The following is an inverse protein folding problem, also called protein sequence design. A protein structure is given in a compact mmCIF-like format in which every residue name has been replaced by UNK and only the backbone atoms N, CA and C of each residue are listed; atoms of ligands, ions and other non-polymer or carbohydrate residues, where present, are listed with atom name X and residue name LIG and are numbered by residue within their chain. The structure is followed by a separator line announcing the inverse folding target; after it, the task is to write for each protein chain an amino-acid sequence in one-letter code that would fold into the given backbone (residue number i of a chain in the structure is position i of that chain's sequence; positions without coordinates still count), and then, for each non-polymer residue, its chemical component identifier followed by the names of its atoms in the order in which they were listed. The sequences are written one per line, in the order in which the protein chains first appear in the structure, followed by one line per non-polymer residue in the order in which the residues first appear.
data_IF_868748965629
#
_entry.id   IF_868748965629
#
_cell.length_a   1.000
_cell.length_b   1.000
_cell.length_c   1.000
_cell.angle_alpha   90.00
_cell.angle_beta   90.00
_cell.angle_gamma   90.00
#
_symmetry.space_group_name_H-M   'P 1'
#
loop_
_entity.id
_entity.type
_entity.pdbx_description
1 polymer ?
#
# COMPACT_ATOMS: atom_id res chain seq x y z
N UNK A 1 14.50 1.44 0.27
CA UNK A 1 13.65 1.73 0.23
C UNK A 1 13.05 1.11 1.27
N UNK A 2 12.15 2.24 1.54
CA UNK A 2 11.64 2.25 3.09
C UNK A 2 9.85 2.13 3.23
N UNK A 3 8.91 1.44 3.45
CA UNK A 3 7.60 1.13 3.28
C UNK A 3 6.92 1.46 5.03
N UNK A 4 6.18 2.55 4.81
CA UNK A 4 5.51 2.45 5.82
C UNK A 4 3.66 2.25 6.13
N UNK A 5 3.63 1.40 6.92
CA UNK A 5 2.01 1.15 6.60
C UNK A 5 1.08 1.97 8.10
N UNK A 6 0.33 2.65 7.58
CA UNK A 6 -0.84 3.24 9.40
C UNK A 6 -2.05 3.17 8.90
N UNK A 7 -2.85 2.43 10.01
CA UNK A 7 -4.23 1.97 9.97
C UNK A 7 -5.34 2.96 10.12
N UNK A 8 -5.98 3.41 9.50
CA UNK A 8 -7.37 4.14 9.83
C UNK A 8 -8.74 3.21 10.25
N UNK A 9 -8.78 3.14 11.52
CA UNK A 9 -10.07 2.34 11.77
C UNK A 9 -9.65 1.01 11.61
N UNK A 10 -8.14 0.73 11.74
CA UNK A 10 -8.13 -1.33 11.69
C UNK A 10 -6.52 -0.95 12.32
N UNK A 11 -6.43 -1.93 12.82
CA UNK A 11 -5.04 -2.60 13.74
C UNK A 11 -4.43 -3.19 12.57
N UNK A 12 -3.05 -2.40 12.05
CA UNK A 12 -2.00 -3.41 10.86
C UNK A 12 -1.62 -4.55 11.82
N UNK A 13 -2.20 -5.50 11.53
CA UNK A 13 -1.57 -7.17 11.65
C UNK A 13 -0.09 -7.42 11.24
N UNK A 14 0.92 -8.41 11.74
CA UNK A 14 1.76 -8.67 11.63
C UNK A 14 1.67 -9.34 9.63
N UNK A 15 0.52 -9.95 9.66
CA UNK A 15 -0.01 -10.27 8.68
C UNK A 15 -0.16 -9.65 7.81
N UNK A 16 -0.92 -8.46 7.51
CA UNK A 16 -0.87 -7.45 6.73
C UNK A 16 0.34 -6.63 6.49
N UNK A 17 1.14 -6.22 7.45
CA UNK A 17 2.35 -5.44 7.06
C UNK A 17 3.33 -6.30 6.30
N UNK A 18 3.26 -7.82 6.76
CA UNK A 18 3.94 -8.86 5.86
C UNK A 18 3.24 -8.68 4.25
N UNK A 19 2.15 -9.15 4.49
CA UNK A 19 1.63 -8.83 2.83
C UNK A 19 1.97 -7.64 2.33
N UNK A 20 2.18 -6.41 2.31
CA UNK A 20 2.36 -5.28 1.83
C UNK A 20 3.32 -5.46 1.59
N UNK A 21 4.91 -5.61 2.36
CA UNK A 21 6.04 -5.41 2.26
C UNK A 21 6.02 -6.61 1.07
N UNK A 22 5.50 -7.73 0.94
CA UNK A 22 6.28 -9.04 0.05
C UNK A 22 5.51 -8.17 -1.38
N UNK A 23 4.42 -7.87 -1.66
CA UNK A 23 3.40 -7.14 -2.43
C UNK A 23 4.65 -5.96 -3.19
N UNK A 24 4.50 -5.05 -2.31
CA UNK A 24 5.64 -3.57 -2.56
C UNK A 24 7.55 -4.45 -3.03
N UNK A 25 7.33 -5.37 -2.84
CA UNK A 25 9.12 -5.38 -3.39
C UNK A 25 9.26 -5.96 -4.53
N UNK A 26 8.19 -6.40 -5.46
CA UNK A 26 8.09 -6.70 -7.08
C UNK A 26 7.79 -4.99 -7.82
N UNK A 27 7.66 -4.13 -6.94
CA UNK A 27 7.93 -3.15 -7.68
C UNK A 27 9.11 -2.13 -7.38
N UNK A 28 9.83 -2.02 -6.58
CA UNK A 28 11.23 -2.29 -6.26
C UNK A 28 12.00 -2.59 -7.08
N UNK A 29 11.73 -3.72 -7.91
CA UNK A 29 12.70 -4.55 -9.14
C UNK A 29 12.20 -3.55 -10.21
N UNK A 30 10.73 -3.09 -10.01
CA UNK A 30 10.70 -2.43 -11.75
C UNK A 30 10.90 -0.73 -11.66
N UNK A 31 11.13 -0.52 -10.49
CA UNK A 31 11.23 0.95 -10.10
C UNK A 31 11.97 1.22 -9.53
N UNK A 32 13.46 1.77 -10.04
CA UNK A 32 14.62 1.34 -8.89
C UNK A 32 15.00 2.80 -8.27
N UNK A 33 13.68 3.94 -8.64
CA UNK A 33 13.66 5.38 -8.36
C UNK A 33 12.79 5.98 -7.25
N UNK A 34 12.57 4.16 -6.35
CA UNK A 34 11.54 4.69 -5.45
C UNK A 34 12.27 4.95 -4.22
N UNK A 35 12.22 5.84 -3.12
CA UNK A 35 12.75 6.40 -2.42
C UNK A 35 11.71 5.44 -1.50
N UNK A 36 10.75 6.12 -1.04
CA UNK A 36 10.53 5.37 -0.08
C UNK A 36 8.56 5.26 -0.68
N UNK A 37 7.50 4.21 0.23
CA UNK A 37 6.12 3.88 0.05
C UNK A 37 5.45 4.59 1.24
N UNK A 38 4.48 4.68 1.13
CA UNK A 38 3.58 5.02 2.39
C UNK A 38 2.26 4.44 2.15
N UNK A 39 1.80 3.41 2.67
CA UNK A 39 0.41 2.86 2.50
C UNK A 39 -0.44 3.59 3.76
N UNK A 40 -1.65 3.25 3.36
CA UNK A 40 -2.25 3.64 4.27
C UNK A 40 -3.69 2.67 4.13
N UNK A 41 -4.12 2.02 4.89
CA UNK A 41 -5.08 0.76 5.42
C UNK A 41 -6.55 1.57 6.10
N UNK A 42 -7.47 1.75 5.62
CA UNK A 42 -8.63 2.60 6.22
C UNK A 42 -9.80 1.45 5.84
N UNK A 43 -10.38 1.11 7.03
CA UNK A 43 -11.79 0.46 6.99
C UNK A 43 -12.83 1.64 7.38
N UNK A 44 -13.88 0.98 6.54
CA UNK A 44 -14.99 2.32 6.60
C UNK A 44 -16.04 1.36 6.61
N UNK A 45 -16.78 1.16 7.55
CA UNK A 45 -18.27 0.14 7.50
C UNK A 45 -17.90 -1.20 6.85
N UNK A 46 -18.46 -1.64 5.59
CA UNK A 46 -18.14 -2.87 5.12
C UNK A 46 -16.79 -2.56 3.91
N UNK A 47 -16.27 -1.33 3.66
CA UNK A 47 -15.09 -1.27 2.33
C UNK A 47 -14.35 -0.78 2.91
N UNK A 48 -13.22 -1.43 2.29
CA UNK A 48 -11.96 -1.89 2.72
C UNK A 48 -10.76 -0.98 1.46
N UNK A 49 -10.64 -0.01 2.01
CA UNK A 49 -9.74 1.32 1.28
C UNK A 49 -7.98 1.01 1.54
N UNK A 50 -7.17 0.98 0.58
CA UNK A 50 -5.83 1.08 0.55
C UNK A 50 -5.07 1.77 -0.38
N UNK A 51 -4.46 2.75 0.30
CA UNK A 51 -3.62 3.84 -0.42
C UNK A 51 -2.51 3.93 -0.47
N UNK A 52 -1.86 4.62 -1.44
CA UNK A 52 -0.19 4.47 -1.42
C UNK A 52 0.88 5.42 -1.78
N UNK A 53 1.41 6.12 -1.60
CA UNK A 53 1.95 7.31 -2.10
C UNK A 53 3.54 6.73 -2.19
N UNK A 54 4.40 7.01 -3.54
CA UNK A 54 5.33 6.82 -3.91
C UNK A 54 6.09 7.82 -3.74
N UNK A 55 7.44 8.02 -2.93
CA UNK A 55 8.35 8.81 -3.23
C UNK A 55 9.43 8.32 -4.53
N UNK A 56 9.29 9.08 -5.50
CA UNK A 56 10.04 9.29 -6.12
C UNK A 56 11.22 10.59 -6.58
N UNK A 57 12.40 10.64 -7.25
CA UNK A 57 13.32 11.31 -6.74
C UNK A 57 12.62 13.21 -8.00
N UNK A 58 11.48 13.04 -8.42
CA UNK A 58 11.33 13.78 -9.22
C UNK A 58 9.67 14.25 -8.66
N UNK A 59 9.20 13.48 -7.71
CA UNK A 59 7.28 14.02 -7.17
C UNK A 59 7.33 12.93 -6.37
N UNK A 60 5.83 12.36 -6.77
CA UNK A 60 5.14 11.52 -5.76
C UNK A 60 3.87 10.51 -7.16
N UNK A 61 4.37 9.31 -6.56
CA UNK A 61 2.83 8.81 -7.70
C UNK A 61 2.08 8.05 -6.55
N UNK A 62 0.53 8.67 -6.30
CA UNK A 62 -0.82 8.15 -5.72
C UNK A 62 -1.35 7.30 -6.58
N UNK A 63 -1.71 6.31 -5.76
CA UNK A 63 -2.49 5.42 -6.00
C UNK A 63 -3.69 4.67 -5.04
N UNK A 64 -4.83 4.69 -5.43
CA UNK A 64 -5.78 3.80 -4.61
C UNK A 64 -6.64 2.81 -4.77
N UNK A 65 -7.27 1.94 -3.98
CA UNK A 65 -8.17 0.82 -4.19
C UNK A 65 -9.21 0.64 -3.38
N UNK A 66 -10.64 0.04 -3.03
CA UNK A 66 -11.18 -0.12 -2.49
C UNK A 66 -12.26 -1.56 -3.28
N UNK A 67 -12.06 -1.99 -2.13
CA UNK A 67 -12.58 -3.45 -2.01
C UNK A 67 -13.60 -4.05 -0.66
N UNK A 68 -14.19 -4.93 -0.62
CA UNK A 68 -15.07 -5.29 0.27
C UNK A 68 -13.97 -6.23 1.18
N UNK A 69 -13.11 -6.81 0.47
CA UNK A 69 -11.45 -7.18 0.95
C UNK A 69 -10.52 -6.71 1.00
N UNK A 70 -9.75 -6.39 2.12
CA UNK A 70 -8.18 -5.48 2.75
C UNK A 70 -7.28 -5.87 1.64
N UNK A 71 -7.13 -7.43 1.93
CA UNK A 71 -6.00 -7.84 1.00
C UNK A 71 -6.36 -7.82 -0.80
N UNK A 72 -7.68 -8.14 -0.84
CA UNK A 72 -8.07 -7.86 -2.70
C UNK A 72 -7.67 -6.02 -2.71
N UNK A 73 -8.18 -5.13 -2.02
CA UNK A 73 -7.43 -4.05 -2.63
C UNK A 73 -6.26 -3.70 -2.32
N UNK A 74 -5.40 -4.49 -1.71
CA UNK A 74 -3.61 -3.97 -1.58
C UNK A 74 -3.63 -4.79 -2.66
N UNK A 75 -3.75 -6.05 -3.25
CA UNK A 75 -3.87 -6.56 -4.69
C UNK A 75 -3.96 -5.26 -5.64
N UNK A 76 -5.13 -5.12 -5.93
CA UNK A 76 -5.74 -3.70 -6.93
C UNK A 76 -4.70 -2.93 -6.73
N UNK A 77 -4.12 -2.19 -5.79
CA UNK A 77 -3.55 -1.23 -5.32
C UNK A 77 -2.15 -0.95 -6.01
N UNK A 78 -1.41 -2.70 -5.74
CA UNK A 78 -0.41 -2.52 -6.68
C UNK A 78 -0.08 -3.01 -8.15
N UNK A 79 -1.01 -3.12 -8.43
CA UNK A 79 -1.45 -3.49 -10.22
C UNK A 79 -1.54 -2.19 -10.64
N UNK A 80 -1.70 -1.01 -9.82
CA UNK A 80 -1.91 0.07 -10.51
C UNK A 80 -0.45 0.95 -10.61
#
# INVERSE_FOLDING_TARGET
MKINVTGRHIHITEALQLYIENKFKKIEKHFANVIDIHVILTVEKIRMEAEATLKINKGNIFANSEKEDMYMAIDELVDK
#
